data_IF_462188153063
#
_entry.id   IF_462188153063
#
_cell.length_a   1.000
_cell.length_b   1.000
_cell.length_c   1.000
_cell.angle_alpha   90.00
_cell.angle_beta   90.00
_cell.angle_gamma   90.00
#
_symmetry.space_group_name_H-M   'P 1'
#
loop_
_entity.id
_entity.type
_entity.pdbx_description
1 polymer ?
#
# COMPACT_ATOMS: atom_id res chain seq x y z
N UNK A 1 61.07 5.16 -13.40
CA UNK A 1 60.07 5.36 -12.46
C UNK A 1 59.47 6.22 -13.24
N UNK A 2 57.83 5.33 -13.54
CA UNK A 2 56.53 5.97 -13.98
C UNK A 2 55.99 6.71 -13.15
N UNK A 3 55.40 8.17 -13.90
CA UNK A 3 54.67 9.11 -12.63
C UNK A 3 53.57 8.58 -12.55
N UNK A 4 52.87 8.72 -11.20
CA UNK A 4 52.32 8.37 -10.30
C UNK A 4 50.55 9.30 -10.53
N UNK A 5 49.48 8.80 -11.66
CA UNK A 5 48.68 9.25 -12.03
C UNK A 5 47.69 10.02 -10.81
N UNK A 6 47.66 11.50 -10.72
CA UNK A 6 46.86 12.06 -10.11
C UNK A 6 45.57 11.62 -10.09
N UNK A 7 45.07 11.56 -8.81
CA UNK A 7 43.23 11.27 -8.46
C UNK A 7 42.32 12.11 -9.10
N UNK A 8 41.68 11.73 -10.30
CA UNK A 8 40.46 12.62 -10.65
C UNK A 8 39.63 12.99 -9.70
N UNK A 9 38.92 14.87 -10.20
CA UNK A 9 38.38 15.48 -9.15
C UNK A 9 37.05 14.93 -8.83
N UNK A 10 36.58 14.74 -7.90
CA UNK A 10 35.11 14.38 -7.42
C UNK A 10 33.86 14.86 -8.65
N UNK A 11 33.40 14.40 -9.21
CA UNK A 11 32.18 15.02 -9.92
C UNK A 11 30.62 15.99 -9.15
N UNK A 12 30.66 17.23 -9.32
CA UNK A 12 30.04 17.93 -8.29
C UNK A 12 28.11 17.36 -9.35
N UNK A 13 27.72 16.46 -8.95
CA UNK A 13 26.36 15.70 -9.05
C UNK A 13 25.27 16.38 -7.85
N UNK A 14 25.91 16.94 -6.64
CA UNK A 14 25.03 17.65 -5.87
C UNK A 14 24.23 19.04 -6.04
N UNK A 15 24.81 19.96 -7.10
CA UNK A 15 24.23 20.96 -7.32
C UNK A 15 22.78 21.41 -8.21
N UNK A 16 22.20 20.08 -8.85
CA UNK A 16 20.88 19.98 -9.95
C UNK A 16 19.92 20.24 -8.83
N UNK A 17 19.93 19.24 -7.16
CA UNK A 17 18.66 19.64 -6.64
C UNK A 17 18.19 20.00 -5.74
N UNK A 18 19.05 21.41 -5.41
CA UNK A 18 19.27 22.70 -4.63
C UNK A 18 18.33 23.64 -5.77
N UNK A 19 18.21 24.00 -6.78
CA UNK A 19 18.01 24.71 -7.78
C UNK A 19 15.95 24.84 -8.13
N UNK A 20 15.83 23.51 -7.80
CA UNK A 20 14.38 23.66 -8.02
C UNK A 20 13.10 23.66 -7.20
N UNK A 21 13.86 23.88 -5.97
CA UNK A 21 12.89 24.75 -4.76
C UNK A 21 12.45 25.66 -4.45
N UNK A 22 13.23 26.78 -5.62
CA UNK A 22 12.44 28.17 -5.43
C UNK A 22 11.52 28.56 -6.53
N UNK A 23 10.47 28.01 -7.07
CA UNK A 23 9.50 28.25 -8.13
C UNK A 23 8.15 27.77 -7.94
N UNK A 24 7.41 27.52 -6.65
CA UNK A 24 6.70 27.59 -6.33
C UNK A 24 6.23 28.09 -4.97
N UNK A 25 6.17 29.45 -4.71
CA UNK A 25 5.78 29.89 -3.63
C UNK A 25 3.97 30.25 -3.39
N UNK A 26 3.47 28.95 -2.95
CA UNK A 26 2.02 29.36 -2.61
C UNK A 26 1.78 28.82 -1.51
N UNK A 27 1.31 30.60 -1.12
CA UNK A 27 1.40 30.36 0.88
C UNK A 27 -0.02 29.92 0.29
N UNK A 28 0.24 29.03 1.25
CA UNK A 28 -1.52 28.30 2.00
C UNK A 28 -1.56 28.58 3.65
N UNK A 29 -2.73 29.44 3.81
CA UNK A 29 -2.74 29.91 4.70
C UNK A 29 -4.22 28.73 5.67
N UNK A 30 -3.01 28.37 6.60
CA UNK A 30 -3.89 27.26 7.24
C UNK A 30 -4.80 28.05 8.44
N UNK A 31 -5.73 28.03 8.18
CA UNK A 31 -7.14 28.77 9.51
C UNK A 31 -7.81 27.41 9.61
N UNK A 32 -7.98 26.89 10.84
CA UNK A 32 -8.48 25.75 11.91
C UNK A 32 -9.69 24.93 10.82
N UNK A 33 -9.06 23.78 11.13
CA UNK A 33 -10.01 22.17 10.54
C UNK A 33 -11.10 22.43 9.22
N UNK A 34 -10.56 22.55 8.16
CA UNK A 34 -10.92 21.99 6.94
C UNK A 34 -10.14 22.49 5.67
N UNK A 35 -9.63 21.20 4.79
CA UNK A 35 -8.99 21.77 4.03
C UNK A 35 -10.07 21.74 2.70
N UNK A 36 -10.39 23.22 2.30
CA UNK A 36 -11.08 23.63 1.04
C UNK A 36 -10.25 23.44 0.12
N UNK A 37 -10.43 22.95 -1.03
CA UNK A 37 -9.40 22.94 -2.55
C UNK A 37 -10.40 23.56 -2.90
N UNK A 38 -9.90 24.88 -3.23
CA UNK A 38 -10.93 25.23 -4.64
C UNK A 38 -11.00 24.36 -5.89
N UNK A 39 -11.52 23.98 -6.68
CA UNK A 39 -11.70 23.06 -7.58
C UNK A 39 -11.99 24.27 -8.63
N UNK A 40 -10.84 24.04 -9.64
CA UNK A 40 -10.06 24.83 -11.26
C UNK A 40 -11.78 25.03 -11.49
N UNK A 41 -12.84 26.05 -11.36
CA UNK A 41 -14.27 26.04 -12.23
C UNK A 41 -13.61 26.09 -13.89
N UNK A 42 -12.25 26.16 -14.69
CA UNK A 42 -12.41 26.11 -15.71
C UNK A 42 -12.31 25.12 -17.05
N UNK A 43 -12.72 23.68 -16.31
CA UNK A 43 -12.59 22.52 -16.81
C UNK A 43 -14.11 21.84 -17.26
N UNK A 44 -15.28 22.66 -16.73
CA UNK A 44 -16.57 23.01 -16.37
C UNK A 44 -17.47 22.92 -18.08
N UNK A 45 -16.87 23.40 -19.19
CA UNK A 45 -17.52 24.23 -19.93
C UNK A 45 -17.25 22.81 -21.93
N UNK A 46 -16.76 21.77 -21.56
CA UNK A 46 -16.71 21.52 -22.99
C UNK A 46 -17.19 19.54 -22.81
N UNK A 47 -18.44 19.72 -22.42
CA UNK A 47 -19.13 18.13 -22.19
C UNK A 47 -20.59 18.34 -23.16
N UNK A 48 -21.54 18.16 -23.86
CA UNK A 48 -22.94 17.91 -24.11
C UNK A 48 -23.32 19.16 -24.76
N UNK A 49 -23.43 19.53 -25.96
CA UNK A 49 -24.55 19.76 -26.91
C UNK A 49 -24.97 18.58 -27.65
N UNK A 50 -25.52 17.69 -27.57
CA UNK A 50 -26.48 17.12 -28.54
C UNK A 50 -28.08 17.04 -28.02
N UNK A 51 -28.70 17.91 -28.73
CA UNK A 51 -30.13 17.55 -28.31
C UNK A 51 -31.05 16.16 -28.56
N UNK A 52 -31.93 16.20 -27.59
CA UNK A 52 -32.60 14.88 -27.96
C UNK A 52 -34.30 15.85 -27.89
N UNK A 53 -34.92 15.61 -29.29
CA UNK A 53 -36.39 16.46 -29.22
C UNK A 53 -36.97 15.67 -27.94
N UNK A 54 -38.54 17.14 -27.35
CA UNK A 54 -39.44 16.88 -26.94
C UNK A 54 -40.42 16.10 -27.41
N UNK A 55 -40.80 14.78 -27.41
CA UNK A 55 -42.09 14.34 -27.53
C UNK A 55 -43.04 14.22 -26.41
N UNK A 56 -44.53 15.32 -26.50
CA UNK A 56 -45.24 15.24 -25.17
C UNK A 56 -45.99 14.24 -25.51
N UNK A 57 -46.71 14.00 -24.68
CA UNK A 57 -48.28 13.19 -24.63
C UNK A 57 -48.42 12.86 -23.52
N UNK A 58 -48.99 13.48 -22.77
CA UNK A 58 -50.21 12.73 -21.56
C UNK A 58 -51.25 12.26 -22.54
N UNK A 59 -51.98 10.88 -21.33
CA UNK A 59 -53.25 11.30 -20.71
C UNK A 59 -53.40 10.10 -19.55
N UNK A 60 -53.75 10.91 -18.37
CA UNK A 60 -55.10 10.75 -17.63
C UNK A 60 -55.31 9.54 -16.87
N UNK A 61 -54.85 9.72 -15.53
CA UNK A 61 -55.98 8.94 -14.48
C UNK A 61 -56.20 7.11 -14.69
N UNK A 62 -55.62 6.85 -13.61
CA UNK A 62 -56.45 6.00 -12.84
C UNK A 62 -56.35 5.55 -11.20
N UNK A 63 -56.82 5.88 -9.87
CA UNK A 63 -56.66 5.22 -8.96
C UNK A 63 -56.70 4.02 -8.62
N UNK A 64 -55.53 3.00 -8.34
CA UNK A 64 -55.80 1.88 -7.64
C UNK A 64 -55.47 1.11 -6.02
N UNK A 65 -56.06 1.42 -5.41
CA UNK A 65 -55.91 0.84 -4.37
C UNK A 65 -55.41 -0.44 -4.13
N UNK A 66 -54.64 -0.14 -2.40
CA UNK A 66 -54.65 -1.17 -1.48
C UNK A 66 -54.03 -2.45 -2.27
N UNK A 67 -52.80 -3.04 -2.05
CA UNK A 67 -52.87 -4.63 -1.19
C UNK A 67 -51.78 -4.82 -0.43
N UNK A 68 -52.25 -4.79 0.76
CA UNK A 68 -50.87 -5.43 1.96
C UNK A 68 -50.09 -6.44 1.67
N UNK A 69 -48.88 -6.55 1.23
CA UNK A 69 -48.36 -7.68 1.72
C UNK A 69 -47.68 -8.19 3.14
N UNK A 70 -47.61 -9.23 3.39
CA UNK A 70 -47.82 -9.53 4.73
C UNK A 70 -45.56 -9.90 5.20
N UNK A 71 -45.85 -9.56 6.21
CA UNK A 71 -44.37 -9.71 7.39
C UNK A 71 -44.59 -11.33 7.89
N UNK A 72 -43.22 -11.61 7.05
CA UNK A 72 -42.49 -12.52 7.04
C UNK A 72 -41.64 -12.28 8.79
N UNK A 73 -42.88 -13.62 9.56
CA UNK A 73 -41.98 -13.64 10.68
C UNK A 73 -40.39 -14.14 10.56
N UNK A 74 -39.51 -14.15 11.15
CA UNK A 74 -38.34 -14.63 10.77
C UNK A 74 -38.25 -15.10 12.93
N UNK A 75 -37.81 -16.69 12.59
CA UNK A 75 -38.03 -17.48 13.30
C UNK A 75 -36.84 -17.55 14.47
N UNK A 76 -37.40 -17.03 15.28
CA UNK A 76 -35.70 -16.80 16.63
C UNK A 76 -35.86 -18.71 17.60
N UNK A 77 -34.97 -18.79 17.04
CA UNK A 77 -34.09 -20.31 17.98
C UNK A 77 -32.95 -20.96 17.12
N UNK A 78 -31.15 -20.60 17.64
CA UNK A 78 -31.19 -21.06 18.80
C UNK A 78 -29.74 -20.98 19.87
N UNK A 79 -30.32 -21.21 20.82
CA UNK A 79 -29.59 -20.50 22.27
C UNK A 79 -28.54 -21.73 22.74
N UNK A 80 -27.27 -21.80 22.20
CA UNK A 80 -25.85 -22.51 22.22
C UNK A 80 -25.06 -22.92 23.75
N UNK A 81 -25.75 -22.73 24.40
CA UNK A 81 -25.10 -22.47 26.10
C UNK A 81 -24.46 -24.04 26.56
N UNK A 82 -22.28 -23.50 25.67
CA UNK A 82 -21.71 -23.80 26.22
C UNK A 82 -21.25 -23.62 27.95
N UNK A 83 -21.54 -24.96 28.55
CA UNK A 83 -21.19 -24.78 29.70
C UNK A 83 -19.77 -24.82 29.93
N UNK A 84 -19.19 -24.48 31.22
CA UNK A 84 -17.82 -24.61 31.57
C UNK A 84 -17.23 -26.11 31.70
N UNK A 85 -15.68 -26.08 31.71
CA UNK A 85 -14.42 -26.53 32.09
C UNK A 85 -13.47 -25.90 32.44
N UNK A 86 -13.84 -25.45 34.09
CA UNK A 86 -12.69 -24.99 34.55
C UNK A 86 -11.52 -26.45 35.27
N UNK A 87 -10.07 -26.12 34.48
CA UNK A 87 -9.14 -26.81 35.25
C UNK A 87 -8.38 -26.09 35.11
N UNK A 88 -7.78 -25.98 36.46
CA UNK A 88 -6.43 -25.78 36.90
C UNK A 88 -5.40 -26.86 37.33
N UNK A 89 -4.26 -26.57 37.30
CA UNK A 89 -2.88 -27.14 36.74
C UNK A 89 -2.28 -28.04 37.92
N UNK A 90 -0.95 -28.95 37.06
CA UNK A 90 0.00 -29.14 37.93
C UNK A 90 1.26 -28.28 38.41
N UNK A 91 1.32 -28.41 39.23
CA UNK A 91 3.20 -27.93 39.75
C UNK A 91 4.10 -28.61 39.41
N UNK A 92 5.03 -28.90 39.18
CA UNK A 92 6.10 -29.60 39.40
C UNK A 92 7.64 -29.27 38.44
N UNK A 93 8.73 -29.31 38.65
CA UNK A 93 9.25 -29.77 40.08
C UNK A 93 10.73 -28.51 39.81
N UNK A 94 11.56 -28.22 41.07
CA UNK A 94 12.82 -27.78 40.73
C UNK A 94 13.68 -29.09 40.73
N UNK A 95 15.05 -28.57 39.89
CA UNK A 95 15.78 -29.48 39.49
C UNK A 95 16.96 -28.35 40.08
N UNK A 96 17.64 -28.53 40.90
CA UNK A 96 19.19 -28.02 41.27
C UNK A 96 20.07 -29.20 41.00
N UNK A 97 21.52 -28.58 40.49
CA UNK A 97 22.49 -29.31 40.00
C UNK A 97 23.24 -28.46 39.81
N UNK A 98 24.51 -28.92 40.89
CA UNK A 98 25.94 -28.26 41.42
C UNK A 98 26.75 -28.93 40.45
N UNK A 99 27.54 -28.48 39.69
CA UNK A 99 28.88 -29.31 39.45
C UNK A 99 30.05 -28.18 38.89
N UNK A 100 30.82 -28.40 39.10
CA UNK A 100 32.20 -28.22 39.31
C UNK A 100 32.99 -28.75 37.70
N UNK A 101 33.98 -28.69 37.15
CA UNK A 101 35.21 -28.67 37.06
C UNK A 101 36.08 -27.79 36.02
N UNK A 102 37.19 -26.85 35.80
CA UNK A 102 38.29 -26.65 35.07
C UNK A 102 38.36 -27.50 34.27
N UNK A 103 38.03 -26.46 32.50
CA UNK A 103 38.72 -27.55 31.60
C UNK A 103 39.49 -26.14 30.82
N UNK A 104 40.93 -26.34 30.65
CA UNK A 104 42.22 -25.81 30.93
C UNK A 104 42.14 -25.52 28.94
N UNK A 105 42.20 -23.71 29.14
CA UNK A 105 43.30 -23.45 27.71
C UNK A 105 42.85 -24.05 26.20
N UNK A 106 41.69 -24.21 25.78
CA UNK A 106 41.49 -23.82 24.37
C UNK A 106 42.28 -22.88 23.51
N UNK A 107 43.82 -23.24 23.46
CA UNK A 107 44.05 -22.34 22.32
C UNK A 107 44.05 -22.34 21.16
N UNK A 108 43.88 -20.90 20.91
CA UNK A 108 43.83 -19.78 19.80
C UNK A 108 43.18 -20.63 18.29
N UNK A 109 41.99 -20.74 18.08
CA UNK A 109 41.26 -20.81 16.80
C UNK A 109 40.58 -19.45 16.41
N UNK A 110 42.05 -18.75 16.03
CA UNK A 110 41.61 -17.24 15.39
C UNK A 110 40.73 -17.37 14.15
N UNK A 111 39.87 -17.94 13.72
CA UNK A 111 39.21 -18.16 12.63
C UNK A 111 38.37 -16.60 12.27
N UNK A 112 38.98 -16.29 11.14
CA UNK A 112 37.98 -15.04 10.56
C UNK A 112 37.14 -15.72 10.84
N UNK A 113 36.19 -14.64 11.60
CA UNK A 113 34.63 -14.75 11.29
C UNK A 113 34.12 -14.02 10.49
N UNK A 114 33.27 -14.90 9.61
CA UNK A 114 33.32 -14.58 8.30
C UNK A 114 31.80 -12.81 8.69
N UNK A 115 32.81 -11.80 7.92
CA UNK A 115 31.92 -10.76 8.73
C UNK A 115 30.43 -10.71 7.60
N UNK A 116 29.35 -11.36 7.87
CA UNK A 116 28.06 -11.23 7.79
C UNK A 116 27.81 -10.15 7.06
N UNK A 117 27.41 -9.39 6.21
CA UNK A 117 27.04 -7.96 6.63
C UNK A 117 25.61 -8.14 6.67
N UNK A 118 25.92 -7.35 8.05
CA UNK A 118 25.40 -6.99 9.10
C UNK A 118 23.41 -6.46 8.29
N UNK A 119 22.81 -7.10 8.41
CA UNK A 119 21.70 -6.96 6.58
C UNK A 119 21.01 -5.64 8.03
N UNK A 120 20.29 -4.48 7.47
CA UNK A 120 20.42 -3.39 7.92
C UNK A 120 18.98 -3.74 8.75
N UNK A 121 18.67 -3.36 9.77
CA UNK A 121 17.33 -3.95 10.65
C UNK A 121 16.36 -3.06 9.93
N UNK A 122 15.13 -3.35 10.20
CA UNK A 122 14.07 -2.38 8.87
C UNK A 122 13.21 -1.22 9.83
N UNK A 123 13.25 0.11 8.69
CA UNK A 123 13.34 1.11 9.85
C UNK A 123 12.28 1.62 9.88
N UNK A 124 11.27 2.02 10.81
CA UNK A 124 9.77 2.75 10.21
C UNK A 124 10.06 4.08 10.00
N UNK A 125 10.03 4.66 8.68
CA UNK A 125 9.89 5.72 8.10
C UNK A 125 8.99 6.96 8.54
N UNK A 126 7.58 6.19 8.70
CA UNK A 126 6.25 6.87 9.20
C UNK A 126 5.40 5.67 9.89
N UNK A 127 4.43 6.24 10.84
CA UNK A 127 3.35 5.46 11.35
C UNK A 127 2.71 4.64 10.57
N UNK A 128 3.37 2.90 10.85
CA UNK A 128 2.59 1.77 10.40
C UNK A 128 3.36 1.79 9.24
N UNK A 129 4.41 2.25 9.29
CA UNK A 129 5.19 2.13 7.28
C UNK A 129 6.30 2.09 7.55
N UNK A 130 6.69 0.38 7.47
CA UNK A 130 8.34 -0.03 7.21
C UNK A 130 9.13 -0.26 5.98
N UNK A 131 10.36 0.39 6.12
CA UNK A 131 10.93 -0.21 4.67
C UNK A 131 12.80 -0.83 5.21
N UNK A 132 13.07 -1.68 3.93
CA UNK A 132 13.94 -2.69 4.57
C UNK A 132 14.80 -2.42 2.82
N UNK A 133 15.85 -2.44 2.75
CA UNK A 133 16.77 -2.07 1.47
C UNK A 133 16.88 -3.77 1.26
N UNK A 134 16.81 -3.96 -0.08
CA UNK A 134 17.10 -5.41 -0.56
C UNK A 134 18.87 -5.24 -1.07
N UNK A 135 19.08 -6.61 -0.77
CA UNK A 135 20.34 -6.90 -1.78
C UNK A 135 20.95 -6.02 -2.95
N UNK A 136 19.93 -6.14 -3.83
CA UNK A 136 19.71 -5.66 -5.24
C UNK A 136 19.81 -4.76 -5.65
N UNK A 137 19.66 -3.51 -4.67
CA UNK A 137 19.78 -2.17 -4.43
C UNK A 137 17.94 -1.49 -4.89
N UNK A 138 17.11 -2.58 -4.52
CA UNK A 138 16.14 -2.24 -4.06
C UNK A 138 14.97 -2.00 -2.99
N UNK A 139 14.38 -2.04 -2.85
CA UNK A 139 13.34 -1.35 -1.86
C UNK A 139 11.95 -2.18 -1.09
N UNK A 140 12.08 -2.98 0.01
CA UNK A 140 10.88 -3.19 0.23
C UNK A 140 10.03 -2.81 0.96
N UNK A 141 8.75 -2.49 1.32
CA UNK A 141 7.79 -1.57 1.64
C UNK A 141 6.75 -2.39 2.44
N UNK A 142 6.30 -2.35 3.76
CA UNK A 142 5.44 -2.70 4.56
C UNK A 142 4.46 -1.79 5.22
N UNK A 143 3.32 -1.70 4.49
CA UNK A 143 2.15 -0.40 5.11
C UNK A 143 0.84 -1.09 5.91
N UNK A 144 1.04 -1.08 7.02
CA UNK A 144 0.14 -1.50 8.05
C UNK A 144 -1.04 -0.36 8.21
N UNK A 145 -2.50 -1.27 7.40
CA UNK A 145 -4.04 -0.27 7.44
C UNK A 145 -4.82 -0.80 8.45
N UNK A 146 -5.46 -0.12 9.01
CA UNK A 146 -6.17 -0.33 10.00
C UNK A 146 -7.65 -0.61 9.13
N UNK A 147 -8.37 -2.02 9.30
CA UNK A 147 -9.49 -2.69 8.94
C UNK A 147 -10.47 -1.21 9.15
N UNK A 148 -10.79 -0.79 9.78
CA UNK A 148 -11.76 0.11 10.07
C UNK A 148 -11.82 1.67 8.47
N UNK A 149 -10.60 1.25 8.25
CA UNK A 149 -10.59 2.47 7.37
C UNK A 149 -10.85 1.85 5.91
N UNK A 150 -10.76 0.98 5.74
CA UNK A 150 -11.14 -0.07 4.18
C UNK A 150 -12.08 -0.81 4.30
N UNK A 151 -12.87 -0.34 5.73
CA UNK A 151 -14.38 -0.99 5.48
C UNK A 151 -15.65 0.28 5.61
N UNK A 152 -14.37 1.78 5.10
CA UNK A 152 -15.12 2.89 4.79
C UNK A 152 -16.23 3.36 4.03
N UNK A 153 -16.75 4.18 3.89
CA UNK A 153 -17.59 4.96 2.41
C UNK A 153 -16.30 5.27 1.48
N UNK A 154 -14.80 5.43 1.73
CA UNK A 154 -13.96 6.72 0.98
C UNK A 154 -13.64 5.43 -0.09
N UNK A 155 -13.48 6.03 -1.14
CA UNK A 155 -13.47 5.70 -2.77
C UNK A 155 -11.53 5.22 -2.21
N UNK A 156 -10.66 5.69 -1.99
CA UNK A 156 -9.39 5.58 -1.93
C UNK A 156 -8.76 5.88 -0.64
N UNK A 157 -7.71 5.43 -0.55
CA UNK A 157 -7.00 5.28 0.93
C UNK A 157 -5.32 5.54 0.66
N UNK A 158 -4.75 6.67 0.95
CA UNK A 158 -3.39 7.19 1.07
C UNK A 158 -2.75 7.11 1.76
N UNK A 159 -1.16 6.45 1.84
CA UNK A 159 -0.04 6.20 2.75
C UNK A 159 0.28 7.66 3.19
N UNK A 160 1.14 7.46 4.29
CA UNK A 160 1.92 8.56 4.19
C UNK A 160 3.07 8.52 3.10
N UNK A 161 4.07 9.54 2.59
CA UNK A 161 4.66 10.02 1.38
C UNK A 161 5.92 9.42 2.18
N UNK A 162 6.80 8.55 1.43
CA UNK A 162 8.06 8.19 2.08
C UNK A 162 8.91 8.54 0.63
N UNK A 163 10.11 7.67 0.57
CA UNK A 163 11.31 7.91 -0.27
C UNK A 163 11.99 6.80 -0.94
N UNK A 164 11.67 6.61 -2.03
CA UNK A 164 12.77 5.71 -2.51
C UNK A 164 14.29 6.02 -3.62
N UNK A 165 15.38 5.89 -3.04
CA UNK A 165 16.54 5.57 -4.25
C UNK A 165 16.41 4.86 -5.49
N UNK A 166 16.26 5.43 -6.62
CA UNK A 166 16.38 5.23 -7.74
C UNK A 166 18.14 4.85 -8.40
N UNK A 167 18.48 4.48 -9.76
CA UNK A 167 19.86 4.89 -10.37
C UNK A 167 19.26 6.12 -10.98
N UNK A 168 20.45 6.85 -11.06
CA UNK A 168 20.66 7.84 -11.83
C UNK A 168 19.06 9.10 -11.48
N UNK A 169 18.61 9.09 -10.81
CA UNK A 169 17.40 9.82 -10.17
C UNK A 169 17.60 10.42 -9.06
N UNK A 170 18.53 9.30 -8.19
CA UNK A 170 18.63 9.77 -6.48
C UNK A 170 17.65 9.61 -5.95
N UNK A 171 17.10 10.50 -4.60
CA UNK A 171 15.80 9.95 -3.83
C UNK A 171 14.70 10.99 -4.00
N UNK A 172 13.63 10.22 -4.83
CA UNK A 172 12.47 10.33 -5.08
C UNK A 172 11.04 10.41 -4.02
N UNK A 173 10.38 10.99 -3.84
CA UNK A 173 8.69 11.11 -3.31
C UNK A 173 8.22 10.23 -3.60
N UNK A 174 7.08 9.29 -3.13
CA UNK A 174 6.60 8.20 -3.35
C UNK A 174 5.05 7.87 -2.31
N UNK A 175 4.29 7.69 -2.93
CA UNK A 175 2.74 7.65 -2.23
C UNK A 175 2.54 6.03 -2.48
N UNK A 176 2.25 5.30 -1.41
CA UNK A 176 1.13 3.82 -1.93
C UNK A 176 -0.74 4.63 -1.95
N UNK A 177 -1.76 3.92 -3.04
CA UNK A 177 -2.94 4.26 -3.26
C UNK A 177 -3.66 3.02 -3.09
N UNK A 178 -4.79 3.00 -2.28
CA UNK A 178 -5.41 1.93 -2.47
C UNK A 178 -6.94 2.50 -2.82
N UNK A 179 -7.05 2.05 -3.84
CA UNK A 179 -8.64 2.80 -5.01
C UNK A 179 -9.72 0.56 -4.59
N UNK A 180 -10.71 1.60 -4.17
CA UNK A 180 -12.30 0.26 -3.89
C UNK A 180 -12.44 -0.18 -5.21
N UNK A 181 -12.28 -1.33 -5.69
CA UNK A 181 -12.58 -1.98 -6.73
C UNK A 181 -13.92 -2.98 -6.82
N UNK A 182 -14.56 -2.69 -7.94
CA UNK A 182 -15.44 -3.59 -7.69
C UNK A 182 -15.14 -5.32 -7.87
N UNK A 183 -16.06 -5.84 -6.87
CA UNK A 183 -15.39 -7.47 -6.78
C UNK A 183 -15.73 -8.25 -9.07
N UNK A 184 -14.72 -9.02 -9.05
CA UNK A 184 -14.96 -9.76 -10.79
C UNK A 184 -16.28 -10.01 -10.99
N UNK A 185 -17.47 -10.30 -10.26
CA UNK A 185 -18.70 -10.64 -11.25
C UNK A 185 -19.28 -10.00 -11.02
N UNK A 186 -19.28 -8.32 -10.52
CA UNK A 186 -19.82 -7.20 -10.45
C UNK A 186 -19.24 -6.48 -12.02
N UNK A 187 -18.31 -6.46 -12.28
CA UNK A 187 -17.52 -5.43 -13.37
C UNK A 187 -18.37 -5.50 -14.55
N UNK A 188 -18.93 -6.71 -14.78
CA UNK A 188 -19.93 -6.97 -15.87
C UNK A 188 -21.13 -5.72 -16.28
N UNK A 189 -21.42 -5.26 -14.81
CA UNK A 189 -22.49 -4.73 -15.15
C UNK A 189 -22.09 -3.35 -15.19
N UNK A 190 -20.67 -2.44 -15.38
CA UNK A 190 -20.54 -1.31 -15.67
C UNK A 190 -20.66 -0.57 -14.62
N UNK A 191 -21.26 -0.37 -13.26
CA UNK A 191 -21.21 0.07 -12.45
C UNK A 191 -19.93 -0.05 -11.53
N UNK A 192 -18.85 1.13 -11.34
CA UNK A 192 -17.65 0.79 -10.50
C UNK A 192 -18.39 0.80 -9.13
N UNK A 193 -17.91 0.90 -8.13
CA UNK A 193 -17.73 0.95 -6.98
C UNK A 193 -17.81 2.32 -6.07
N UNK A 194 -18.53 2.85 -5.60
CA UNK A 194 -18.22 3.82 -4.77
C UNK A 194 -17.83 4.36 -3.35
N UNK A 195 -17.21 3.30 -2.90
CA UNK A 195 -16.17 3.10 -1.81
C UNK A 195 -16.20 1.90 -1.13
N UNK A 196 -14.81 1.96 -0.25
CA UNK A 196 -14.56 0.66 0.17
C UNK A 196 -15.50 -0.77 0.68
N UNK A 197 -16.86 -0.10 0.85
CA UNK A 197 -18.03 -0.76 1.79
C UNK A 197 -18.67 -1.13 0.48
N UNK A 198 -18.55 -0.86 -0.64
CA UNK A 198 -19.74 -1.04 -1.67
C UNK A 198 -19.32 -1.65 -2.66
N UNK A 199 -17.33 -1.98 -2.38
CA UNK A 199 -16.13 -3.03 -2.85
C UNK A 199 -16.05 -4.22 -2.13
N UNK A 200 -17.30 -4.61 -0.91
CA UNK A 200 -16.86 -5.86 -0.45
C UNK A 200 -15.63 -5.41 -0.16
N UNK A 201 -14.93 -5.12 0.63
CA UNK A 201 -13.17 -4.97 0.85
C UNK A 201 -12.79 -5.57 -0.47
N UNK A 202 -13.04 -5.69 -1.59
CA UNK A 202 -11.91 -5.88 -3.03
C UNK A 202 -11.39 -4.29 -3.26
N UNK A 203 -10.13 -4.51 -3.47
CA UNK A 203 -8.97 -3.71 -3.61
C UNK A 203 -8.14 -3.01 -5.05
N UNK A 204 -7.46 -2.38 -5.92
CA UNK A 204 -6.42 -1.83 -6.27
C UNK A 204 -5.62 -1.03 -5.61
N UNK A 205 -4.08 -1.64 -5.88
CA UNK A 205 -3.23 -0.99 -5.28
C UNK A 205 -2.01 -0.56 -6.38
N UNK A 206 -1.66 1.00 -6.29
CA UNK A 206 -0.50 1.79 -6.70
C UNK A 206 0.18 2.64 -6.08
N UNK A 207 1.54 2.20 -6.94
CA UNK A 207 2.64 3.41 -6.62
C UNK A 207 2.32 4.52 -7.36
N UNK A 208 2.41 5.35 -7.22
CA UNK A 208 2.68 6.94 -7.40
C UNK A 208 4.06 7.20 -6.78
N UNK A 209 4.53 8.02 -8.02
CA UNK A 209 5.79 8.96 -7.59
C UNK A 209 5.25 10.25 -8.07
N UNK A 210 5.77 10.87 -6.58
CA UNK A 210 5.12 13.05 -6.27
C UNK A 210 6.15 13.36 -7.05
N UNK A 211 7.10 13.02 -7.75
CA UNK A 211 7.84 14.15 -8.70
C UNK A 211 7.46 14.07 -9.96
N UNK A 212 7.65 15.25 -10.72
CA UNK A 212 7.71 15.60 -12.27
C UNK A 212 8.98 15.03 -12.75
N UNK A 213 9.41 13.72 -13.14
CA UNK A 213 10.04 13.73 -14.46
C UNK A 213 10.20 13.92 -15.72
N UNK A 214 11.09 14.07 -16.35
CA UNK A 214 10.94 14.49 -17.43
C UNK A 214 11.05 13.11 -18.53
N UNK A 215 10.53 13.41 -20.03
CA UNK A 215 10.74 12.37 -20.81
C UNK A 215 12.34 12.21 -21.43
N UNK A 216 12.68 10.95 -20.87
CA UNK A 216 13.89 10.59 -21.70
C UNK A 216 14.53 10.53 -19.87
N UNK A 217 14.26 10.47 -18.25
CA UNK A 217 14.86 9.91 -17.23
C UNK A 217 14.41 8.71 -17.35
N UNK A 218 15.25 7.70 -17.50
CA UNK A 218 15.62 6.16 -16.97
C UNK A 218 14.97 6.07 -15.53
N UNK A 219 13.78 5.93 -15.62
CA UNK A 219 13.09 5.79 -14.50
C UNK A 219 12.39 4.27 -14.19
N UNK A 220 13.03 3.46 -15.16
CA UNK A 220 12.42 2.01 -14.94
C UNK A 220 12.40 1.20 -14.02
N UNK A 221 11.47 0.61 -13.10
CA UNK A 221 11.40 -0.16 -11.95
C UNK A 221 10.60 -1.46 -12.55
N UNK A 222 10.62 -2.19 -11.81
CA UNK A 222 10.04 -3.19 -11.57
C UNK A 222 9.22 -3.63 -9.98
N UNK A 223 8.36 -3.67 -10.13
CA UNK A 223 6.86 -3.53 -9.29
C UNK A 223 6.45 -5.02 -8.78
N UNK A 224 6.77 -5.84 -7.18
CA UNK A 224 5.76 -6.45 -7.37
C UNK A 224 4.97 -6.33 -5.88
N UNK A 225 3.92 -6.39 -5.80
CA UNK A 225 2.90 -6.40 -4.57
C UNK A 225 2.04 -7.51 -4.29
N UNK A 226 2.40 -7.54 -2.75
CA UNK A 226 1.52 -8.80 -1.95
C UNK A 226 0.48 -7.88 -0.88
N UNK A 227 -0.02 -8.65 -0.30
CA UNK A 227 -1.56 -8.40 0.64
C UNK A 227 -1.33 -9.62 1.83
N UNK A 228 -1.16 -8.92 2.96
CA UNK A 228 -1.00 -9.56 4.14
C UNK A 228 0.07 -9.90 4.78
N UNK A 229 0.47 -10.92 5.67
CA UNK A 229 1.81 -11.55 6.08
C UNK A 229 1.43 -12.95 6.82
N UNK A 230 2.33 -13.76 6.87
CA UNK A 230 2.25 -15.27 7.44
C UNK A 230 1.21 -15.82 6.66
N UNK A 231 0.51 -16.79 7.55
CA UNK A 231 -0.39 -17.31 6.78
C UNK A 231 -1.77 -16.72 6.07
N UNK A 232 -2.13 -14.98 6.39
CA UNK A 232 -2.64 -14.57 6.00
C UNK A 232 -2.71 -13.95 4.80
N UNK A 233 -1.16 -14.22 4.42
CA UNK A 233 -0.94 -13.58 3.13
C UNK A 233 -1.42 -14.12 1.77
N UNK A 234 -1.79 -13.63 0.66
CA UNK A 234 -1.89 -13.47 -0.61
C UNK A 234 -0.93 -13.67 -1.24
N UNK A 235 -1.17 -14.84 -2.12
CA UNK A 235 0.24 -14.72 -2.96
C UNK A 235 1.08 -13.37 -3.81
N UNK A 236 2.06 -13.14 -3.29
CA UNK A 236 2.86 -11.94 -4.23
C UNK A 236 2.51 -12.20 -5.79
N UNK A 237 2.12 -10.42 -6.07
CA UNK A 237 2.00 -10.87 -7.97
C UNK A 237 2.83 -9.43 -8.45
N UNK A 238 3.41 -9.59 -9.31
CA UNK A 238 4.42 -9.14 -10.33
C UNK A 238 5.65 -10.28 -10.67
N UNK A 239 7.00 -9.66 -11.12
CA UNK A 239 6.80 -8.51 -11.16
C UNK A 239 6.68 -7.57 -12.22
N UNK A 240 6.18 -6.29 -12.61
CA UNK A 240 5.51 -5.25 -13.64
C UNK A 240 6.67 -4.19 -14.01
N UNK A 241 6.95 -4.60 -14.74
CA UNK A 241 8.31 -3.33 -15.51
C UNK A 241 7.24 -2.52 -16.20
N UNK A 242 7.97 -0.78 -15.21
CA UNK A 242 7.17 0.58 -15.77
C UNK A 242 8.82 1.40 -15.05
N UNK A 243 7.78 2.20 -16.45
CA UNK A 243 8.90 3.93 -16.85
C UNK A 243 7.91 4.68 -15.36
N UNK A 244 8.61 5.34 -14.63
CA UNK A 244 8.20 6.57 -14.18
C UNK A 244 8.29 7.84 -14.99
N UNK A 245 8.80 7.85 -15.79
CA UNK A 245 9.04 9.13 -16.44
C UNK A 245 7.61 9.35 -17.76
N UNK A 246 7.52 8.21 -17.88
CA UNK A 246 6.35 8.05 -18.77
C UNK A 246 4.79 8.15 -18.35
N UNK A 247 4.68 7.45 -17.07
CA UNK A 247 3.33 7.71 -16.73
C UNK A 247 3.83 7.65 -14.71
N UNK A 248 3.36 8.60 -14.26
CA UNK A 248 3.93 8.49 -12.79
C UNK A 248 3.26 7.54 -11.73
N UNK A 249 2.01 6.82 -12.21
CA UNK A 249 1.05 5.80 -11.15
C UNK A 249 2.04 4.59 -11.87
N UNK A 250 2.11 3.80 -10.75
CA UNK A 250 2.20 1.97 -11.31
C UNK A 250 1.56 1.40 -10.67
N UNK A 251 0.98 0.32 -11.23
CA UNK A 251 -0.07 -0.84 -10.78
C UNK A 251 0.70 -2.04 -11.05
N UNK A 252 -0.73 -3.19 -10.97
CA UNK A 252 -0.03 -4.26 -11.32
C UNK A 252 -1.35 -4.28 -13.06
N UNK A 253 -1.11 -5.46 -13.86
CA UNK A 253 -2.22 -5.69 -14.89
C UNK A 253 -3.50 -5.75 -14.48
N UNK A 254 -4.81 -5.19 -14.98
CA UNK A 254 -5.94 -5.69 -15.38
C UNK A 254 -5.48 -7.38 -14.98
N UNK A 255 -6.86 -7.66 -14.14
CA UNK A 255 -6.89 -9.15 -13.43
C UNK A 255 -6.05 -9.80 -12.60
N UNK A 256 -5.06 -9.02 -12.65
CA UNK A 256 -3.67 -9.16 -11.45
C UNK A 256 -3.98 -8.05 -10.07
N UNK A 257 -4.89 -6.89 -10.79
CA UNK A 257 -4.85 -5.84 -9.65
C UNK A 257 -5.45 -5.91 -8.50
N UNK A 258 -6.12 -7.02 -8.51
CA UNK A 258 -7.58 -7.30 -7.43
C UNK A 258 -7.03 -7.90 -6.39
N UNK A 259 -7.54 -7.33 -4.87
CA UNK A 259 -7.03 -7.94 -4.17
C UNK A 259 -8.29 -8.26 -2.58
N UNK A 260 -8.39 -8.93 -2.13
CA UNK A 260 -9.43 -9.26 -1.31
C UNK A 260 -9.00 -9.24 0.21
N UNK A 261 -9.16 -7.30 0.64
CA UNK A 261 -8.75 -7.26 1.88
C UNK A 261 -9.25 -8.52 2.86
N UNK A 262 -10.20 -8.58 3.56
CA UNK A 262 -10.76 -9.28 4.19
C UNK A 262 -9.90 -10.57 4.54
N UNK A 263 -9.32 -11.41 3.36
CA UNK A 263 -8.54 -12.37 3.86
C UNK A 263 -7.00 -12.06 4.66
N UNK A 264 -6.85 -11.40 4.43
CA UNK A 264 -5.70 -10.48 4.42
C UNK A 264 -5.21 -9.45 6.05
N UNK A 265 -6.35 -9.60 6.73
CA UNK A 265 -6.81 -8.80 7.90
C UNK A 265 -6.43 -9.59 8.74
N UNK A 266 -5.45 -9.36 9.70
CA UNK A 266 -4.75 -9.74 11.03
C UNK A 266 -5.91 -9.69 12.43
N UNK A 267 -7.04 -10.97 12.46
CA UNK A 267 -8.14 -11.08 13.45
C UNK A 267 -7.84 -10.29 14.92
N UNK A 268 -6.17 -10.46 15.38
CA UNK A 268 -5.44 -9.61 16.52
C UNK A 268 -5.41 -8.12 16.48
N UNK A 269 -4.97 -7.77 16.08
CA UNK A 269 -4.29 -6.20 15.52
C UNK A 269 -5.24 -6.07 14.98
N UNK A 270 -6.46 -6.19 13.86
CA UNK A 270 -7.54 -5.54 12.92
C UNK A 270 -6.56 -4.39 11.91
N UNK A 271 -5.48 -5.06 11.52
CA UNK A 271 -4.90 -4.41 10.57
C UNK A 271 -4.60 -5.17 9.31
N UNK A 272 -4.29 -4.71 8.24
CA UNK A 272 -3.97 -5.30 7.32
C UNK A 272 -2.61 -4.76 6.64
N UNK A 273 -1.57 -5.58 5.99
CA UNK A 273 -0.47 -5.12 5.25
C UNK A 273 -0.44 -5.33 4.24
N UNK A 274 -0.03 -4.34 3.62
CA UNK A 274 0.28 -4.22 2.07
C UNK A 274 1.50 -3.99 2.26
N UNK A 275 2.20 -5.36 0.91
CA UNK A 275 3.70 -5.37 0.75
C UNK A 275 3.61 -4.80 -0.28
N UNK A 276 4.63 -4.24 -0.61
CA UNK A 276 4.82 -3.56 -2.02
C UNK A 276 6.92 -3.67 -2.40
N UNK A 277 7.30 -4.41 -3.08
CA UNK A 277 8.53 -4.42 -3.42
C UNK A 277 8.51 -3.90 -4.47
N UNK A 278 10.13 -2.84 -4.82
CA UNK A 278 10.09 -2.18 -5.99
C UNK A 278 12.12 -2.84 -6.12
N UNK A 279 11.93 -2.62 -7.72
CA UNK A 279 13.43 -3.17 -7.81
C UNK A 279 13.68 -2.06 -9.39
N UNK A 280 15.00 -1.50 -9.28
CA UNK A 280 15.78 -0.75 -10.37
C UNK A 280 15.74 -1.95 -11.33
N UNK A 281 14.52 -1.87 -12.35
CA UNK A 281 14.87 -2.26 -13.93
C UNK A 281 16.57 -2.26 -14.02
N UNK A 282 17.26 -3.73 -14.54
CA UNK A 282 18.11 -3.10 -15.58
C UNK A 282 18.72 -2.91 -16.49
N UNK A 283 18.64 -1.53 -17.30
CA UNK A 283 18.93 -1.01 -18.51
C UNK A 283 18.85 -1.87 -19.37
#
# INVERSE_FOLDING_TARGET
MAPIAAPAPARAEDARCLERLAAVGSIATVRNTFLHFPADEEEELMIVKRGSARCKTLPTMSPMSFASLPACCFDEEDDVSCKGSEATPPTTARGASSGSDDDPRCSRCSSPEPLVPFAAAPTEIARGMVHERTAQGGALLRWSVEERRILGQDKMFVSPSFYLSLPNLGRLPFKLILHAAAPPAAQKKGKGAQGFRSAEGWVRVELKCCDDLLPGDHADICLSIGMGLGDLAQPVRGPVRHNLAQQSMCGLPKGQDMWHLPRSVDPVTRRVHVVVMVEPSAA
#
